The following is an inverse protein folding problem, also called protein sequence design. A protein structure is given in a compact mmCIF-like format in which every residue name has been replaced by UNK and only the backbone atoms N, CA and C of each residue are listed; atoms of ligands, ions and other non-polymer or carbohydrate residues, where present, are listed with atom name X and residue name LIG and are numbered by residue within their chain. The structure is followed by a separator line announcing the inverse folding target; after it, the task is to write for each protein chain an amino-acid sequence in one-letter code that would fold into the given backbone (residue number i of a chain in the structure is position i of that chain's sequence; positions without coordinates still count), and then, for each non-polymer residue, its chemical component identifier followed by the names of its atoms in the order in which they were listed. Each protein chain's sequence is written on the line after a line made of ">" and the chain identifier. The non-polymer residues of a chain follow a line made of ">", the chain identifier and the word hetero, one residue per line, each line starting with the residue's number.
data_IF_084728683655
#
_entry.id   IF_084728683655
#
_cell.length_a   1.000
_cell.length_b   1.000
_cell.length_c   1.000
_cell.angle_alpha   90.00
_cell.angle_beta   90.00
_cell.angle_gamma   90.00
#
_symmetry.space_group_name_H-M   'P 1'
#
loop_
_entity.id
_entity.type
_entity.pdbx_description
1 polymer ?
#
# COMPACT_ATOMS: atom_id res chain seq x y z
N UNK A 1 -1.73 -51.20 41.23
CA UNK A 1 -2.30 -49.82 40.87
C UNK A 1 -1.66 -48.60 39.78
N UNK A 2 -1.77 -48.54 38.67
CA UNK A 2 -0.41 -47.70 37.93
C UNK A 2 -1.23 -46.37 37.18
N UNK A 3 -0.37 -45.56 37.77
CA UNK A 3 0.23 -44.43 36.72
C UNK A 3 -1.31 -43.55 37.29
N UNK A 4 -0.74 -42.31 38.20
CA UNK A 4 -0.85 -41.34 37.46
C UNK A 4 0.16 -39.84 37.22
N UNK A 5 1.18 -40.18 36.01
CA UNK A 5 1.34 -39.00 35.49
C UNK A 5 0.47 -38.14 35.26
N UNK A 6 0.61 -36.76 36.02
CA UNK A 6 -0.06 -35.80 35.20
C UNK A 6 0.66 -34.62 34.81
N UNK A 7 1.41 -34.43 33.43
CA UNK A 7 2.28 -33.85 33.10
C UNK A 7 1.67 -31.83 32.89
N UNK A 8 2.45 -31.11 33.23
CA UNK A 8 2.69 -29.98 32.61
C UNK A 8 1.30 -29.19 32.14
N UNK A 9 0.64 -28.50 32.82
CA UNK A 9 -0.16 -26.85 32.09
C UNK A 9 0.68 -25.72 32.83
N UNK A 10 1.35 -25.07 32.04
CA UNK A 10 1.76 -23.60 32.34
C UNK A 10 0.42 -23.23 32.11
N UNK A 11 0.33 -22.17 32.64
CA UNK A 11 -0.61 -20.97 32.04
C UNK A 11 0.28 -20.25 30.66
N UNK A 12 -0.35 -20.88 29.68
CA UNK A 12 -0.03 -19.93 28.56
C UNK A 12 -0.93 -18.29 28.92
N UNK A 13 -0.38 -17.46 29.34
CA UNK A 13 -0.59 -15.93 29.57
C UNK A 13 -1.58 -15.65 27.90
N UNK A 14 -2.73 -15.30 28.32
CA UNK A 14 -4.08 -15.09 27.14
C UNK A 14 -3.10 -14.19 26.45
N UNK A 15 -2.27 -13.99 25.38
CA UNK A 15 -2.42 -13.32 24.19
C UNK A 15 -4.21 -13.76 23.64
N UNK A 16 -5.14 -12.92 24.05
CA UNK A 16 -6.24 -12.99 23.62
C UNK A 16 -6.26 -12.74 21.91
N UNK A 17 -7.42 -12.76 21.11
CA UNK A 17 -7.28 -13.73 19.84
C UNK A 17 -6.85 -12.27 18.69
N UNK A 18 -5.92 -12.82 17.83
CA UNK A 18 -5.80 -12.33 16.05
C UNK A 18 -7.55 -12.45 15.91
N UNK A 19 -7.59 -11.40 15.87
CA UNK A 19 -9.33 -11.80 15.28
C UNK A 19 -9.16 -11.41 13.64
N UNK A 20 -9.26 -13.49 13.29
CA UNK A 20 -9.27 -13.57 11.92
C UNK A 20 -10.06 -12.26 11.51
N UNK A 21 -9.59 -11.53 10.44
CA UNK A 21 -10.68 -10.60 9.53
C UNK A 21 -11.33 -11.40 8.40
N UNK A 22 -12.10 -11.67 8.32
CA UNK A 22 -13.32 -12.10 7.55
C UNK A 22 -13.49 -11.76 6.63
N UNK A 23 -13.32 -11.97 5.01
CA UNK A 23 -13.19 -11.08 4.09
C UNK A 23 -14.75 -10.29 3.82
N UNK A 24 -15.58 -10.87 4.60
CA UNK A 24 -16.88 -9.91 4.61
C UNK A 24 -16.63 -8.56 5.26
N UNK A 25 -15.63 -8.33 6.31
CA UNK A 25 -15.60 -7.07 6.82
C UNK A 25 -14.87 -6.00 5.74
N UNK A 26 -14.65 -6.53 4.72
CA UNK A 26 -13.85 -5.55 3.70
C UNK A 26 -14.94 -5.05 3.23
N UNK A 27 -14.83 -3.41 3.06
CA UNK A 27 -15.97 -2.78 1.90
C UNK A 27 -14.88 -2.25 0.79
N UNK A 28 -15.34 -3.19 -0.59
CA UNK A 28 -14.57 -2.92 -1.48
C UNK A 28 -14.87 -1.46 -2.69
N UNK A 29 -16.11 -0.97 -1.88
CA UNK A 29 -16.35 0.38 -2.59
C UNK A 29 -15.63 1.70 -2.06
N UNK A 30 -15.56 1.33 -0.78
CA UNK A 30 -14.65 2.41 0.51
C UNK A 30 -13.66 2.73 -0.30
N UNK A 31 -12.76 0.88 -0.45
CA UNK A 31 -11.43 1.20 -0.57
C UNK A 31 -11.14 1.30 -2.17
N UNK A 32 -12.08 1.47 -3.25
CA UNK A 32 -11.89 1.86 -4.70
C UNK A 32 -12.22 3.20 -4.58
N UNK A 33 -13.03 3.95 -3.68
CA UNK A 33 -12.64 5.94 -3.61
C UNK A 33 -11.36 6.19 -3.11
N UNK A 34 -11.01 5.35 -2.26
CA UNK A 34 -9.54 5.44 -1.67
C UNK A 34 -8.95 5.47 -2.53
N UNK A 35 -8.24 4.85 -3.07
CA UNK A 35 -7.57 4.14 -4.32
C UNK A 35 -7.63 5.55 -5.68
N UNK A 36 -9.09 5.50 -5.56
CA UNK A 36 -9.62 6.42 -6.78
C UNK A 36 -8.57 7.88 -6.48
N UNK A 37 -9.05 8.44 -5.27
CA UNK A 37 -8.77 9.48 -4.52
C UNK A 37 -7.13 9.66 -4.30
N UNK A 38 -6.66 8.49 -4.53
CA UNK A 38 -5.12 8.62 -4.54
C UNK A 38 -4.22 8.88 -5.34
N UNK A 39 -5.37 8.01 -6.24
CA UNK A 39 -4.63 8.25 -7.84
C UNK A 39 -4.82 9.79 -8.56
N UNK A 40 -5.71 10.13 -8.16
CA UNK A 40 -6.13 11.49 -8.99
C UNK A 40 -5.19 12.88 -8.13
N UNK A 41 -4.59 12.21 -7.11
CA UNK A 41 -3.90 13.17 -6.01
C UNK A 41 -2.20 12.89 -7.10
N UNK A 42 -1.96 12.31 -7.06
CA UNK A 42 -0.98 11.15 -8.02
C UNK A 42 -0.91 11.93 -9.46
N UNK A 43 -1.76 11.62 -9.86
CA UNK A 43 -2.45 12.39 -11.42
C UNK A 43 -2.21 14.28 -11.33
N UNK A 44 -2.97 14.89 -10.52
CA UNK A 44 -2.73 15.97 -9.84
C UNK A 44 -1.72 16.92 -9.95
N UNK A 45 -0.61 15.88 -9.27
CA UNK A 45 0.48 16.23 -9.02
C UNK A 45 1.42 16.20 -10.04
N UNK A 46 1.32 15.46 -10.89
CA UNK A 46 2.00 15.04 -12.06
C UNK A 46 1.70 15.62 -12.85
N UNK A 47 0.43 16.39 -13.39
CA UNK A 47 0.41 16.79 -14.59
C UNK A 47 0.58 18.61 -13.79
N UNK A 48 0.91 18.79 -12.65
CA UNK A 48 1.44 19.89 -11.95
C UNK A 48 2.93 20.23 -12.23
N UNK A 49 3.78 19.29 -11.80
CA UNK A 49 5.07 19.06 -12.24
C UNK A 49 5.47 19.82 -13.80
N UNK A 50 4.68 18.93 -14.63
CA UNK A 50 4.89 19.14 -16.05
C UNK A 50 4.15 20.53 -16.46
N UNK A 51 3.20 20.94 -15.87
CA UNK A 51 3.26 22.45 -16.37
C UNK A 51 4.57 23.44 -15.52
N UNK A 52 4.72 23.13 -13.99
CA UNK A 52 5.75 23.90 -13.70
C UNK A 52 7.08 23.65 -14.58
N UNK A 53 6.85 22.96 -15.47
CA UNK A 53 8.77 22.60 -16.33
C UNK A 53 8.25 23.67 -17.39
N UNK A 54 7.00 23.11 -18.11
CA UNK A 54 6.63 24.08 -19.31
C UNK A 54 6.41 25.25 -19.43
N UNK A 55 6.26 25.83 -18.09
CA UNK A 55 5.47 27.28 -18.12
C UNK A 55 6.88 28.32 -17.90
N UNK A 56 7.61 27.74 -17.82
CA UNK A 56 9.07 29.03 -17.90
C UNK A 56 10.08 28.48 -17.77
N UNK A 57 10.96 27.03 -17.99
CA UNK A 57 12.27 27.08 -18.61
C UNK A 57 12.20 26.09 -20.07
N UNK A 58 13.36 26.34 -20.71
CA UNK A 58 14.04 25.84 -21.55
C UNK A 58 13.85 24.01 -21.89
N UNK A 59 13.36 23.68 -23.30
CA UNK A 59 12.85 22.14 -22.97
C UNK A 59 14.21 21.57 -22.61
N UNK A 60 13.77 20.48 -21.55
CA UNK A 60 14.85 19.68 -20.84
C UNK A 60 14.05 18.37 -20.29
N UNK A 61 12.91 17.73 -20.68
CA UNK A 61 12.75 16.47 -20.11
C UNK A 61 12.38 15.80 -21.49
N UNK A 62 13.02 15.64 -22.07
CA UNK A 62 12.83 14.45 -23.66
C UNK A 62 14.51 14.48 -24.41
N UNK A 63 15.32 15.19 -23.65
CA UNK A 63 16.59 15.36 -24.55
C UNK A 63 17.74 14.33 -24.77
N UNK A 64 17.90 13.23 -23.65
CA UNK A 64 19.09 12.56 -23.65
C UNK A 64 19.13 11.04 -24.24
N UNK A 65 17.85 10.52 -24.27
CA UNK A 65 17.75 8.97 -24.24
C UNK A 65 17.66 8.99 -25.76
N UNK A 66 16.61 9.70 -26.11
CA UNK A 66 16.32 9.91 -27.67
C UNK A 66 17.02 10.42 -29.01
N UNK A 67 18.04 10.95 -28.41
CA UNK A 67 19.26 10.98 -29.65
C UNK A 67 20.20 10.71 -29.74
N UNK A 68 20.51 9.59 -28.88
CA UNK A 68 21.86 8.86 -29.30
C UNK A 68 21.69 7.79 -30.50
N UNK A 69 20.41 7.78 -31.56
CA UNK A 69 19.80 7.04 -32.99
C UNK A 69 19.35 8.26 -33.54
N UNK A 70 20.36 8.76 -34.41
CA UNK A 70 20.49 9.71 -35.56
C UNK A 70 21.77 10.36 -35.68
#
# INVERSE_FOLDING_TARGET
>A
MSQTTDHNRSPSANSGPERELTHDEFDPVGTAVLITLYFLILVGMWLFTYFVEFLGNGPTVVGLLGGVIG
#
